data_IF_760040672023
#
_entry.id   IF_760040672023
#
_cell.length_a   1.000
_cell.length_b   1.000
_cell.length_c   1.000
_cell.angle_alpha   90.00
_cell.angle_beta   90.00
_cell.angle_gamma   90.00
#
_symmetry.space_group_name_H-M   'P 1'
#
loop_
_entity.id
_entity.type
_entity.pdbx_description
1 polymer ?
#
# COMPACT_ATOMS: atom_id res chain seq x y z
N UNK A 1 -22.45 -1.53 -13.69
CA UNK A 1 -21.06 -0.74 -14.18
C UNK A 1 -20.12 -0.89 -13.18
N UNK A 2 -18.62 -1.25 -13.74
CA UNK A 2 -17.75 -1.50 -12.90
C UNK A 2 -17.62 0.13 -12.72
N UNK A 3 -16.87 0.80 -11.78
CA UNK A 3 -16.26 1.91 -11.62
C UNK A 3 -14.44 1.51 -11.98
N UNK A 4 -13.88 2.81 -12.41
CA UNK A 4 -12.55 2.41 -12.47
C UNK A 4 -11.99 2.36 -11.05
N UNK A 5 -12.76 2.33 -9.86
CA UNK A 5 -12.16 2.21 -8.57
C UNK A 5 -12.21 0.83 -8.48
N UNK A 6 -12.74 0.15 -9.17
CA UNK A 6 -13.01 -1.85 -9.04
C UNK A 6 -12.16 -2.38 -9.69
N UNK A 7 -11.29 -1.57 -10.73
CA UNK A 7 -10.71 -2.26 -11.49
C UNK A 7 -9.23 -1.86 -10.72
N UNK A 8 -9.16 -1.06 -10.12
CA UNK A 8 -7.96 -1.02 -9.08
C UNK A 8 -7.80 -1.60 -7.99
N UNK A 9 -8.87 -1.49 -6.95
CA UNK A 9 -9.42 -2.69 -6.03
C UNK A 9 -9.27 -4.21 -6.28
N UNK A 10 -9.72 -4.47 -7.75
CA UNK A 10 -9.43 -6.13 -8.16
C UNK A 10 -7.89 -6.61 -7.61
N UNK A 11 -7.08 -5.86 -7.59
CA UNK A 11 -5.70 -5.88 -7.72
C UNK A 11 -5.13 -6.05 -6.41
N UNK A 12 -5.66 -5.12 -5.61
CA UNK A 12 -5.58 -5.82 -3.83
C UNK A 12 -6.08 -7.29 -3.60
N UNK A 13 -5.12 -8.16 -3.71
CA UNK A 13 -5.63 -9.45 -3.56
C UNK A 13 -5.32 -9.86 -2.14
N UNK A 14 -6.14 -10.01 -0.80
CA UNK A 14 -5.39 -10.23 0.64
C UNK A 14 -4.79 -11.34 0.83
N UNK A 15 -3.57 -11.43 1.33
CA UNK A 15 -2.94 -12.10 2.04
C UNK A 15 -2.08 -13.25 1.18
N UNK A 16 -2.45 -12.90 -0.18
CA UNK A 16 -1.27 -13.08 -0.99
C UNK A 16 0.07 -13.27 -1.23
N UNK A 17 0.50 -11.84 -0.31
CA UNK A 17 2.03 -11.38 -0.22
C UNK A 17 1.66 -10.35 0.91
N UNK A 18 2.53 -10.54 1.90
CA UNK A 18 3.10 -10.01 2.94
C UNK A 18 3.79 -8.38 2.28
N UNK A 19 3.69 -8.10 1.36
CA UNK A 19 4.23 -6.76 0.61
C UNK A 19 3.45 -6.58 -0.70
N UNK A 20 2.77 -5.20 -0.99
CA UNK A 20 3.01 -5.28 -1.92
C UNK A 20 3.04 -3.30 -2.58
N UNK A 21 4.28 -3.99 -3.66
CA UNK A 21 4.45 -2.26 -3.67
C UNK A 21 3.71 -1.93 -4.72
N UNK A 22 3.63 -0.39 -5.28
CA UNK A 22 2.86 0.45 -6.11
C UNK A 22 3.53 1.63 -6.78
N UNK A 23 3.23 1.95 -8.11
CA UNK A 23 3.84 2.67 -8.22
C UNK A 23 2.43 4.08 -8.49
N UNK A 24 2.51 5.24 -7.95
CA UNK A 24 1.02 5.76 -8.23
C UNK A 24 1.47 7.00 -8.31
N UNK A 25 1.78 7.09 -9.94
CA UNK A 25 2.11 8.74 -10.19
C UNK A 25 1.07 9.96 -10.03
N UNK A 26 0.14 9.00 -10.67
CA UNK A 26 -0.86 10.55 -10.36
C UNK A 26 -2.13 10.09 -9.01
N UNK A 27 -1.45 9.62 -7.97
CA UNK A 27 -2.30 9.75 -6.51
C UNK A 27 -3.42 9.59 -6.34
N UNK A 28 -3.57 8.21 -7.20
CA UNK A 28 -5.17 7.47 -7.39
C UNK A 28 -5.34 6.75 -6.40
N UNK A 29 -4.29 6.47 -5.01
CA UNK A 29 -4.66 5.00 -4.28
C UNK A 29 -4.83 6.18 -2.80
N UNK A 30 -4.90 7.46 -3.21
CA UNK A 30 -5.08 8.95 -2.24
C UNK A 30 -6.45 8.94 -2.38
N UNK A 31 -7.21 8.40 -3.21
CA UNK A 31 -8.50 9.26 -3.37
C UNK A 31 -9.57 8.49 -2.53
N UNK A 32 -10.32 9.13 -2.09
CA UNK A 32 -11.48 8.44 -1.06
C UNK A 32 -11.70 6.80 -0.72
N UNK A 33 -12.52 7.13 -2.02
CA UNK A 33 -12.74 5.78 -2.32
C UNK A 33 -12.02 4.38 -2.45
N UNK A 34 -10.86 5.00 -3.40
CA UNK A 34 -9.90 3.30 -2.80
C UNK A 34 -8.92 3.17 -2.05
N UNK A 35 -9.10 4.54 -1.66
CA UNK A 35 -8.35 4.34 0.19
C UNK A 35 -8.93 3.56 1.06
N UNK A 36 -10.11 3.90 1.29
CA UNK A 36 -11.24 3.09 2.11
C UNK A 36 -11.46 1.95 1.62
N UNK A 37 -11.41 1.46 0.17
CA UNK A 37 -11.88 0.25 -0.61
C UNK A 37 -10.63 -1.11 -0.01
N UNK A 38 -9.45 -0.21 -0.28
CA UNK A 38 -7.92 -0.88 -0.03
C UNK A 38 -7.73 -1.16 1.60
N UNK A 39 -8.61 -0.24 2.35
CA UNK A 39 -8.46 -0.52 3.79
C UNK A 39 -9.48 -1.39 4.32
N UNK A 40 -10.69 -1.77 3.72
CA UNK A 40 -11.59 -2.64 3.96
C UNK A 40 -11.74 -3.98 3.45
N UNK A 41 -10.65 -4.22 2.82
CA UNK A 41 -9.85 -5.77 2.37
C UNK A 41 -8.33 -5.66 3.18
N UNK A 42 -8.02 -5.54 4.38
CA UNK A 42 -7.17 -5.49 5.20
C UNK A 42 -5.61 -4.42 5.23
N UNK A 43 -5.95 -4.04 3.35
CA UNK A 43 -4.39 -3.11 3.84
C UNK A 43 -4.51 -2.23 3.84
N UNK A 44 -2.77 -2.21 4.86
CA UNK A 44 -2.73 -0.82 5.57
C UNK A 44 -1.62 -0.39 4.41
N UNK A 45 -1.12 1.30 4.38
CA UNK A 45 -0.61 2.14 3.03
C UNK A 45 0.24 2.82 3.87
N UNK A 46 1.41 2.90 3.22
CA UNK A 46 2.84 3.68 3.64
C UNK A 46 2.99 4.58 2.61
N UNK A 47 3.31 5.27 2.27
CA UNK A 47 3.67 5.97 1.78
C UNK A 47 5.36 6.46 1.79
N UNK A 48 6.00 6.05 0.79
CA UNK A 48 7.53 6.09 0.38
C UNK A 48 7.91 6.97 0.05
N UNK A 49 8.13 8.15 0.58
CA UNK A 49 8.67 9.45 0.62
C UNK A 49 10.13 10.09 1.37
N UNK A 50 10.37 9.56 2.32
CA UNK A 50 11.70 9.50 2.96
C UNK A 50 12.07 8.34 3.43
N UNK A 51 13.19 7.37 3.25
CA UNK A 51 13.85 6.23 3.80
C UNK A 51 13.93 6.12 5.41
N UNK A 52 13.93 7.59 6.25
CA UNK A 52 13.84 7.13 7.20
C UNK A 52 12.38 7.05 7.83
N UNK A 53 11.74 8.14 7.81
CA UNK A 53 10.45 8.07 8.38
C UNK A 53 9.66 6.52 7.96
N UNK A 54 9.79 6.28 6.42
CA UNK A 54 9.59 5.00 5.87
C UNK A 54 10.08 3.36 6.57
N UNK A 55 11.69 3.47 6.88
CA UNK A 55 11.96 2.19 7.44
C UNK A 55 11.52 2.49 9.17
N UNK A 56 11.22 3.84 9.81
CA UNK A 56 10.74 3.31 11.09
C UNK A 56 9.30 3.18 10.66
N UNK A 57 8.56 3.46 10.37
CA UNK A 57 7.22 2.60 10.25
C UNK A 57 6.78 1.30 9.85
N UNK A 58 7.74 0.91 8.89
CA UNK A 58 7.92 -0.35 8.14
C UNK A 58 7.83 -1.26 9.53
N UNK A 59 9.29 -1.25 10.17
CA UNK A 59 10.18 -2.02 10.89
C UNK A 59 9.12 -2.15 12.56
N UNK A 60 8.71 -0.86 12.89
CA UNK A 60 7.78 -0.47 14.01
C UNK A 60 6.87 -1.59 13.95
N UNK A 61 5.77 -1.02 12.95
CA UNK A 61 4.58 -1.75 12.24
C UNK A 61 4.43 -2.62 12.05
N UNK A 62 4.99 -2.98 10.68
CA UNK A 62 5.29 -4.41 10.09
C UNK A 62 6.27 -5.96 10.28
N UNK A 63 7.67 -5.13 10.37
CA UNK A 63 8.44 -6.45 10.19
C UNK A 63 8.68 -7.07 11.55
N UNK A 64 8.44 -5.74 12.77
CA UNK A 64 8.02 -6.64 14.29
C UNK A 64 7.03 -7.82 14.35
N UNK A 65 5.98 -7.08 13.71
CA UNK A 65 5.01 -8.56 14.00
C UNK A 65 5.31 -9.56 12.79
N UNK A 66 5.99 -9.86 11.94
CA UNK A 66 6.52 -11.06 10.90
C UNK A 66 7.52 -11.44 11.72
N UNK A 67 7.65 -11.37 12.52
CA UNK A 67 9.12 -11.44 13.65
C UNK A 67 8.60 -12.40 14.40
N UNK A 68 7.50 -12.41 14.68
CA UNK A 68 6.32 -12.78 15.40
C UNK A 68 5.73 -14.39 15.07
N UNK A 69 5.27 -14.23 13.97
CA UNK A 69 4.92 -14.45 12.81
C UNK A 69 3.10 -14.18 12.75
N UNK A 70 3.23 -13.23 12.64
CA UNK A 70 1.61 -12.30 12.11
C UNK A 70 1.53 -12.29 10.93
N UNK A 71 0.59 -12.65 10.52
CA UNK A 71 -0.11 -11.92 9.04
C UNK A 71 -0.44 -11.09 9.13
N UNK A 72 0.00 -10.43 8.22
CA UNK A 72 -0.40 -8.30 7.61
C UNK A 72 -0.11 -7.87 6.34
N UNK A 73 -1.31 -7.93 5.46
CA UNK A 73 -1.00 -7.24 3.99
C UNK A 73 -0.59 -5.72 4.35
N UNK A 74 0.85 -5.48 3.84
CA UNK A 74 1.28 -3.94 3.68
C UNK A 74 1.50 -3.57 2.18
N UNK A 75 0.91 -2.35 1.91
CA UNK A 75 1.08 -1.68 0.57
C UNK A 75 2.23 -0.41 0.94
N UNK A 76 3.04 -0.50 0.10
CA UNK A 76 4.01 0.31 0.48
C UNK A 76 3.64 1.30 -1.09
N UNK A 77 3.55 2.32 -1.18
CA UNK A 77 2.79 3.47 -2.63
C UNK A 77 4.55 3.80 -2.54
N UNK A 78 4.77 4.12 -3.86
CA UNK A 78 6.05 4.80 -4.20
C UNK A 78 5.05 5.96 -5.35
N UNK A 79 5.29 7.44 -4.87
CA UNK A 79 5.00 8.77 -5.47
C UNK A 79 6.20 8.72 -6.48
N UNK A 80 6.90 8.67 -7.46
CA UNK A 80 7.74 9.38 -8.28
C UNK A 80 7.25 10.40 -8.52
N UNK A 81 6.99 11.78 -8.32
CA UNK A 81 7.20 13.07 -9.40
C UNK A 81 7.54 12.50 -10.57
N UNK A 82 6.85 12.90 -11.95
CA UNK A 82 7.20 11.93 -13.23
C UNK A 82 8.39 12.22 -13.98
N UNK A 83 9.77 12.53 -13.39
CA UNK A 83 11.27 12.88 -13.69
C UNK A 83 12.28 12.01 -13.42
N UNK A 84 11.88 11.00 -12.57
CA UNK A 84 12.89 9.91 -11.97
C UNK A 84 12.55 8.59 -12.70
N UNK A 85 12.11 8.24 -13.58
CA UNK A 85 11.83 6.92 -14.13
C UNK A 85 12.29 6.67 -15.49
#
# INVERSE_FOLDING_TARGET
MSSWRDVILQEFIPKAHRLTLVADPDGLLLEEGVLEGIRERGFELIPFEDHVTFRYAYESKFRSRWDRGEETDLVVVLRSASHDL
#
